data_IF_896630828791
#
_entry.id   IF_896630828791
#
_cell.length_a   1.000
_cell.length_b   1.000
_cell.length_c   1.000
_cell.angle_alpha   90.00
_cell.angle_beta   90.00
_cell.angle_gamma   90.00
#
_symmetry.space_group_name_H-M   'P 1'
#
loop_
_entity.id
_entity.type
_entity.pdbx_description
1 polymer ?
#
# COMPACT_ATOMS: atom_id res chain seq x y z
N UNK A 1 22.23 -8.59 -14.44
CA UNK A 1 21.22 -7.14 -14.35
C UNK A 1 21.19 -6.49 -15.12
N UNK A 2 20.17 -6.03 -15.75
CA UNK A 2 20.54 -4.50 -16.64
C UNK A 2 20.08 -3.46 -16.24
N UNK A 3 20.76 -3.15 -15.29
CA UNK A 3 21.13 -1.89 -14.65
C UNK A 3 20.45 -0.94 -15.51
N UNK A 4 19.34 -0.71 -16.65
CA UNK A 4 19.36 0.63 -17.18
C UNK A 4 17.81 0.12 -18.06
N UNK A 5 17.21 -1.02 -17.64
CA UNK A 5 15.97 -0.92 -18.35
C UNK A 5 15.02 -0.15 -18.25
N UNK A 6 13.90 0.26 -19.13
CA UNK A 6 12.76 0.98 -19.09
C UNK A 6 11.87 0.46 -17.88
N UNK A 7 11.76 -0.89 -17.57
CA UNK A 7 11.09 -1.37 -16.70
C UNK A 7 11.42 -1.01 -15.23
N UNK A 8 13.00 -1.04 -15.09
CA UNK A 8 13.69 -0.72 -13.91
C UNK A 8 13.62 0.75 -13.61
N UNK A 9 13.34 1.95 -14.53
CA UNK A 9 12.67 3.55 -14.48
C UNK A 9 11.00 3.57 -14.21
N UNK A 10 10.59 2.65 -14.53
CA UNK A 10 8.96 2.65 -14.22
C UNK A 10 8.79 1.85 -12.93
N UNK A 11 9.59 1.33 -12.55
CA UNK A 11 9.41 0.38 -11.33
C UNK A 11 9.79 1.58 -10.08
N UNK A 12 10.85 2.30 -10.38
CA UNK A 12 11.65 2.96 -9.64
C UNK A 12 10.67 4.31 -9.67
N UNK A 13 10.01 4.83 -10.61
CA UNK A 13 8.99 5.88 -10.78
C UNK A 13 7.97 5.56 -9.85
N UNK A 14 7.29 4.11 -9.93
CA UNK A 14 6.10 4.20 -9.31
C UNK A 14 6.63 3.63 -7.78
N UNK A 15 7.96 3.34 -7.33
CA UNK A 15 7.92 3.15 -6.18
C UNK A 15 8.38 4.83 -5.47
N UNK A 16 8.48 5.61 -6.31
CA UNK A 16 9.31 7.38 -5.80
C UNK A 16 7.84 7.99 -5.48
N UNK A 17 6.80 7.21 -6.39
CA UNK A 17 5.59 7.89 -6.78
C UNK A 17 4.92 7.57 -4.84
N UNK A 18 4.87 6.56 -5.13
CA UNK A 18 4.11 5.99 -3.56
C UNK A 18 4.82 6.51 -2.03
N UNK A 19 6.01 6.92 -2.14
CA UNK A 19 6.80 7.05 -1.03
C UNK A 19 6.52 9.20 -1.43
N UNK A 20 6.34 9.76 -2.50
CA UNK A 20 6.77 11.09 -2.01
C UNK A 20 4.67 11.27 -1.82
N UNK A 21 3.57 10.23 -2.14
CA UNK A 21 1.94 10.77 -2.04
C UNK A 21 1.89 10.69 -0.51
N UNK A 22 1.25 11.59 0.34
CA UNK A 22 0.98 11.88 1.89
C UNK A 22 0.09 10.17 1.88
N UNK A 23 0.05 9.51 2.92
CA UNK A 23 -0.80 8.39 3.51
C UNK A 23 -1.78 9.07 2.88
N UNK A 24 -2.57 9.46 3.75
CA UNK A 24 -3.56 10.33 4.01
C UNK A 24 -4.29 10.44 2.91
N UNK A 25 -3.49 10.78 1.70
CA UNK A 25 -4.31 11.22 0.42
C UNK A 25 -4.38 10.21 -0.52
N UNK A 26 -3.04 9.12 -0.39
CA UNK A 26 -3.86 7.88 -1.22
C UNK A 26 -4.70 7.33 -0.33
N UNK A 27 -4.92 7.16 0.58
CA UNK A 27 -5.65 6.25 0.96
C UNK A 27 -7.44 7.26 0.69
N UNK A 28 -7.27 8.35 0.32
CA UNK A 28 -8.55 8.82 -0.14
C UNK A 28 -8.74 8.73 -1.46
N UNK A 29 -7.77 8.63 -2.74
CA UNK A 29 -7.98 8.17 -3.72
C UNK A 29 -8.20 6.83 -3.98
N UNK A 30 -7.62 5.74 -3.18
CA UNK A 30 -8.40 4.45 -3.19
C UNK A 30 -9.69 4.46 -2.70
N UNK A 31 -10.07 4.96 -1.98
CA UNK A 31 -11.56 5.10 -1.88
C UNK A 31 -12.14 6.08 -2.65
N UNK A 32 -12.10 6.98 -2.97
CA UNK A 32 -12.40 7.77 -4.70
C UNK A 32 -12.63 6.78 -5.75
N UNK A 33 -11.76 5.88 -5.87
CA UNK A 33 -11.61 5.39 -7.17
C UNK A 33 -12.09 4.04 -7.04
N UNK A 34 -12.37 2.87 -5.98
CA UNK A 34 -12.16 1.87 -5.51
C UNK A 34 -13.71 1.71 -4.76
N UNK A 35 -13.99 2.82 -4.01
CA UNK A 35 -15.23 2.35 -3.18
C UNK A 35 -16.55 3.50 -4.18
N UNK A 36 -15.87 4.67 -4.77
CA UNK A 36 -17.12 5.26 -5.14
C UNK A 36 -16.97 5.30 -6.84
N UNK A 37 -15.64 5.40 -7.05
CA UNK A 37 -16.35 4.85 -9.26
C UNK A 37 -16.68 3.57 -9.43
N UNK A 38 -15.43 2.66 -9.13
CA UNK A 38 -15.60 1.35 -9.16
C UNK A 38 -16.68 0.52 -8.25
N UNK A 39 -17.19 1.09 -7.64
CA UNK A 39 -17.82 0.25 -6.72
C UNK A 39 -17.79 -1.04 -6.24
N UNK A 40 -16.27 -1.46 -6.17
CA UNK A 40 -16.30 -3.03 -5.80
C UNK A 40 -15.76 -2.90 -4.06
N UNK A 41 -15.91 -2.15 -3.92
CA UNK A 41 -15.02 -2.09 -2.12
C UNK A 41 -15.87 -1.23 -1.23
N UNK A 42 -16.69 -1.49 -0.05
CA UNK A 42 -17.12 -0.91 0.33
C UNK A 42 -16.44 0.47 1.28
N UNK A 43 -17.31 1.61 1.45
CA UNK A 43 -16.22 3.10 1.56
C UNK A 43 -15.49 3.06 2.96
N UNK A 44 -16.90 2.07 3.86
CA UNK A 44 -15.90 2.49 5.17
C UNK A 44 -16.72 1.51 6.19
N UNK A 45 -15.85 0.86 7.37
CA UNK A 45 -16.87 0.77 8.56
C UNK A 45 -16.81 -0.38 9.19
N UNK A 46 -16.01 -0.84 10.31
CA UNK A 46 -16.36 -2.36 10.59
C UNK A 46 -17.66 -2.73 10.88
N UNK A 47 -18.63 -1.93 10.64
CA UNK A 47 -20.51 -1.81 11.08
C UNK A 47 -21.16 -3.28 10.40
N UNK A 48 -20.52 -3.75 9.64
CA UNK A 48 -21.40 -4.90 8.81
C UNK A 48 -20.97 -6.12 9.50
N UNK A 49 -19.47 -6.43 10.60
CA UNK A 49 -19.26 -7.05 10.85
C UNK A 49 -19.94 -7.56 12.36
N UNK A 50 -20.84 -6.67 13.01
CA UNK A 50 -21.37 -6.07 13.94
C UNK A 50 -22.96 -6.18 13.90
N UNK A 51 -23.30 -5.81 12.46
CA UNK A 51 -24.62 -6.61 12.07
C UNK A 51 -24.55 -7.91 11.36
N UNK A 52 -23.15 -9.20 11.55
CA UNK A 52 -23.79 -10.62 11.51
C UNK A 52 -23.35 -10.78 9.87
N UNK A 53 -22.10 -9.64 9.28
CA UNK A 53 -21.24 -10.02 8.17
C UNK A 53 -20.17 -10.89 8.52
N UNK A 54 -20.36 -11.71 7.87
CA UNK A 54 -19.37 -13.35 7.40
C UNK A 54 -17.93 -12.27 7.10
N UNK A 55 -16.85 -13.57 7.26
CA UNK A 55 -15.36 -13.24 7.56
C UNK A 55 -15.19 -12.52 5.86
N UNK A 56 -15.55 -12.61 5.07
CA UNK A 56 -15.58 -12.62 3.48
C UNK A 56 -15.79 -10.37 3.46
N UNK A 57 -17.12 -10.39 4.34
CA UNK A 57 -17.31 -9.15 4.49
C UNK A 57 -16.29 -8.69 5.04
N UNK A 58 -15.88 -8.52 6.59
CA UNK A 58 -14.58 -8.24 6.85
C UNK A 58 -13.57 -7.47 6.15
N UNK A 59 -12.89 -8.97 5.46
CA UNK A 59 -11.68 -8.90 4.60
C UNK A 59 -12.02 -7.93 3.56
N UNK A 60 -13.59 -7.31 2.95
CA UNK A 60 -13.95 -6.27 2.25
C UNK A 60 -13.55 -5.12 2.50
N UNK A 61 -13.94 -4.77 3.75
CA UNK A 61 -13.60 -3.33 4.59
C UNK A 61 -12.51 -3.43 5.02
N UNK A 62 -11.26 -4.29 5.71
CA UNK A 62 -9.56 -4.02 5.58
C UNK A 62 -9.09 -4.11 4.45
N UNK A 63 -9.65 -4.11 2.74
CA UNK A 63 -8.80 -4.56 2.18
C UNK A 63 -8.20 -2.98 1.64
N UNK A 64 -8.77 -1.50 1.59
CA UNK A 64 -8.91 -0.51 1.11
C UNK A 64 -7.79 -0.02 2.31
N UNK A 65 -7.94 -0.12 3.90
CA UNK A 65 -7.08 0.61 4.51
C UNK A 65 -5.67 -0.25 4.20
N UNK A 66 -5.76 -1.73 4.44
CA UNK A 66 -4.14 -2.51 3.99
C UNK A 66 -3.66 -1.99 3.34
N UNK A 67 -4.14 -1.83 1.65
CA UNK A 67 -3.39 -2.07 0.36
C UNK A 67 -2.92 -0.40 1.15
N UNK A 68 -3.48 0.64 1.95
CA UNK A 68 -3.29 1.99 1.69
C UNK A 68 -1.72 1.86 2.55
N UNK A 69 -1.56 1.27 3.64
CA UNK A 69 -0.77 1.25 4.20
C UNK A 69 0.58 0.49 3.45
N UNK A 70 0.18 -0.82 3.12
CA UNK A 70 0.61 -1.47 2.24
C UNK A 70 2.11 -0.78 1.36
N UNK A 71 1.19 -0.15 0.88
CA UNK A 71 2.00 0.75 -0.40
C UNK A 71 2.99 1.50 -0.05
N UNK A 72 2.78 2.06 0.87
CA UNK A 72 3.34 3.20 1.56
C UNK A 72 5.13 2.98 2.25
N UNK A 73 4.61 1.55 3.22
CA UNK A 73 5.37 0.54 3.74
C UNK A 73 6.67 -0.05 2.81
N UNK A 74 5.69 -0.85 1.47
CA UNK A 74 6.70 -1.75 0.57
C UNK A 74 7.53 -0.73 -0.38
N UNK A 75 6.96 0.58 -0.51
CA UNK A 75 7.90 1.45 -1.22
C UNK A 75 9.40 1.80 -0.50
N UNK A 76 9.00 2.11 0.99
CA UNK A 76 9.91 2.24 1.25
C UNK A 76 11.01 1.37 1.51
N UNK A 77 10.59 -0.10 2.16
CA UNK A 77 11.32 -1.19 2.22
C UNK A 77 11.86 -1.84 0.72
N UNK A 78 11.17 -1.71 -0.36
CA UNK A 78 11.95 -1.75 -1.53
C UNK A 78 13.16 -0.77 -2.36
N UNK A 79 13.15 0.36 -1.69
CA UNK A 79 13.90 1.18 -2.27
C UNK A 79 15.23 1.12 -1.34
N UNK A 80 15.27 0.63 0.38
CA UNK A 80 15.91 0.74 0.83
C UNK A 80 16.63 -1.00 0.24
N UNK A 81 15.76 -1.61 0.19
CA UNK A 81 16.43 -3.17 -0.41
C UNK A 81 17.19 -2.68 -1.24
N UNK A 82 16.90 -2.56 -2.13
CA UNK A 82 17.97 -2.07 -3.33
C UNK A 82 18.85 -1.24 -3.12
N UNK A 83 18.74 -0.35 -2.35
CA UNK A 83 20.00 0.42 -2.22
C UNK A 83 21.27 -0.25 -1.58
N UNK A 84 20.67 -1.36 -0.85
CA UNK A 84 21.78 -1.89 0.00
C UNK A 84 21.93 -3.08 -0.69
N UNK A 85 21.57 -3.79 -1.72
CA UNK A 85 21.97 -4.82 -2.54
C UNK A 85 22.42 -4.53 -3.52
N UNK A 86 22.45 -2.96 -4.30
CA UNK A 86 23.26 -2.45 -4.98
C UNK A 86 25.17 -2.09 -4.22
N UNK A 87 25.09 -1.89 -3.11
CA UNK A 87 26.16 -1.65 -2.24
C UNK A 87 27.15 -3.34 -1.87
N UNK A 88 26.20 -3.69 -1.24
CA UNK A 88 26.88 -5.31 -1.20
C UNK A 88 27.37 -5.91 -2.51
N UNK A 89 26.97 -5.85 -3.41
CA UNK A 89 26.80 -6.49 -4.74
C UNK A 89 28.59 -5.78 -5.62
N UNK A 90 28.50 -4.64 -5.02
CA UNK A 90 29.69 -3.42 -5.76
C UNK A 90 31.10 -4.05 -4.35
N UNK A 91 31.18 -4.62 -3.50
CA UNK A 91 31.74 -5.16 -2.25
C UNK A 91 32.79 -5.83 -2.97
N UNK A 92 34.26 -5.86 -2.59
CA UNK A 92 35.15 -6.61 -3.44
C UNK A 92 35.17 -8.03 -2.99
N UNK A 93 34.77 -8.76 -1.80
CA UNK A 93 34.33 -10.35 -1.80
C UNK A 93 33.50 -10.92 -3.01
N UNK A 94 32.38 -9.72 -3.35
CA UNK A 94 31.79 -10.15 -4.50
C UNK A 94 32.69 -10.25 -5.86
N UNK A 95 33.45 -9.38 -5.87
CA UNK A 95 34.64 -9.57 -6.96
C UNK A 95 35.14 -10.91 -6.88
N UNK A 96 36.07 -11.64 -5.67
CA UNK A 96 36.70 -12.49 -5.71
C UNK A 96 35.25 -13.75 -5.56
N UNK A 97 34.57 -13.37 -5.47
CA UNK A 97 33.51 -14.85 -5.60
C UNK A 97 33.07 -14.88 -7.26
N UNK A 98 32.71 -14.10 -8.27
CA UNK A 98 32.63 -13.87 -9.50
C UNK A 98 34.13 -14.49 -9.76
N UNK A 99 35.85 -14.16 -9.42
CA UNK A 99 36.25 -14.51 -10.14
C UNK A 99 36.71 -15.82 -9.36
N UNK A 100 36.09 -16.61 -8.93
CA UNK A 100 36.57 -18.21 -8.10
C UNK A 100 35.39 -18.82 -9.47
N UNK A 101 34.29 -18.64 -10.19
CA UNK A 101 33.58 -18.89 -11.41
C UNK A 101 32.16 -19.19 -10.73
N UNK A 102 32.25 -18.36 -9.44
CA UNK A 102 30.58 -19.09 -9.14
C UNK A 102 29.55 -18.32 -9.66
N UNK A 103 28.40 -19.17 -10.08
CA UNK A 103 27.55 -18.41 -10.96
C UNK A 103 26.70 -17.01 -10.82
N UNK A 104 26.44 -16.33 -11.26
CA UNK A 104 25.50 -15.13 -10.85
C UNK A 104 24.50 -15.50 -9.74
N UNK A 105 23.92 -16.43 -9.99
CA UNK A 105 22.69 -16.35 -9.32
C UNK A 105 23.36 -16.39 -7.55
N UNK A 106 24.10 -17.17 -7.93
CA UNK A 106 24.73 -17.88 -6.41
C UNK A 106 25.51 -16.57 -5.86
N UNK A 107 25.99 -15.85 -6.10
CA UNK A 107 26.49 -14.77 -6.03
C UNK A 107 25.48 -13.66 -5.28
N UNK A 108 24.24 -13.57 -6.31
CA UNK A 108 22.96 -12.40 -5.74
C UNK A 108 22.47 -13.20 -4.32
N UNK A 109 22.20 -14.42 -4.86
CA UNK A 109 21.20 -14.88 -3.24
C UNK A 109 21.94 -14.95 -2.00
N UNK A 110 22.92 -15.44 -2.29
CA UNK A 110 23.52 -16.19 -1.29
C UNK A 110 24.65 -15.42 -0.16
N UNK A 111 25.76 -14.36 -1.82
CA UNK A 111 25.84 -13.47 -0.65
C UNK A 111 26.14 -12.26 -0.80
N UNK A 112 24.95 -11.68 -1.84
CA UNK A 112 24.67 -10.45 -2.02
C UNK A 112 23.43 -10.45 -1.05
N UNK A 113 22.14 -10.82 -1.16
CA UNK A 113 21.02 -10.70 -0.51
C UNK A 113 21.31 -11.25 0.74
N UNK A 114 21.85 -12.57 1.42
CA UNK A 114 22.48 -12.82 2.92
C UNK A 114 22.52 -11.52 3.49
N UNK A 115 23.59 -10.70 3.12
CA UNK A 115 24.44 -9.55 3.51
C UNK A 115 23.80 -8.37 3.55
N UNK A 116 22.70 -8.23 2.66
CA UNK A 116 22.07 -6.87 2.76
C UNK A 116 20.33 -6.78 3.21
N UNK A 117 20.72 -7.88 3.72
CA UNK A 117 18.85 -8.09 4.68
C UNK A 117 18.93 -7.81 5.90
N UNK A 118 19.76 -7.70 6.48
CA UNK A 118 20.63 -6.84 8.13
C UNK A 118 19.92 -5.66 8.22
N UNK A 119 20.20 -4.74 7.34
CA UNK A 119 19.89 -3.27 6.87
C UNK A 119 18.28 -3.09 6.74
N UNK A 120 17.89 -4.07 5.69
CA UNK A 120 16.15 -4.25 5.55
C UNK A 120 15.46 -4.80 6.71
N UNK A 121 15.73 -5.16 7.33
CA UNK A 121 15.08 -6.10 8.43
C UNK A 121 15.00 -4.98 9.61
N UNK A 122 16.34 -4.13 9.76
CA UNK A 122 16.07 -3.43 10.99
C UNK A 122 15.21 -2.38 10.27
N UNK A 123 15.46 -1.76 9.35
CA UNK A 123 13.90 -0.55 8.90
C UNK A 123 12.76 -1.24 8.65
N UNK A 124 12.51 -2.74 8.16
CA UNK A 124 11.37 -3.29 8.20
C UNK A 124 10.62 -3.75 10.42
N UNK A 125 11.72 -3.77 11.22
CA UNK A 125 11.23 -3.37 12.33
C UNK A 125 10.29 -2.44 12.70
N UNK A 126 11.60 -1.26 12.42
CA UNK A 126 11.31 0.08 12.75
C UNK A 126 9.95 0.42 12.18
N UNK A 127 9.20 -0.22 10.77
CA UNK A 127 7.98 0.28 9.81
C UNK A 127 7.18 -0.25 10.93
N UNK A 128 6.93 -1.39 11.61
CA UNK A 128 6.11 -1.88 12.37
C UNK A 128 5.61 -1.46 13.59
N UNK A 129 6.32 -0.91 14.23
CA UNK A 129 6.12 1.01 14.73
C UNK A 129 6.14 1.67 14.43
N UNK A 130 6.06 2.17 13.78
CA UNK A 130 5.46 3.63 13.27
C UNK A 130 4.21 2.71 12.47
N UNK A 131 3.95 1.81 11.88
CA UNK A 131 2.51 1.19 11.64
C UNK A 131 1.47 1.25 12.55
N UNK A 132 1.53 1.15 13.88
CA UNK A 132 0.69 1.34 14.46
C UNK A 132 0.21 2.36 14.82
N UNK A 133 1.62 3.74 15.13
CA UNK A 133 1.00 5.36 15.21
C UNK A 133 0.05 5.59 14.08
N UNK A 134 0.68 4.64 12.95
CA UNK A 134 -0.25 5.31 11.29
C UNK A 134 -1.91 4.79 11.05
N UNK A 135 -1.73 3.19 12.02
CA UNK A 135 -3.35 2.95 12.18
C UNK A 135 -4.27 3.95 12.25
N UNK A 136 -4.26 4.64 13.12
CA UNK A 136 -5.43 5.65 13.94
C UNK A 136 -5.80 6.34 12.82
N UNK A 137 -4.80 7.07 12.28
CA UNK A 137 -5.08 8.52 11.33
C UNK A 137 -5.84 7.56 10.10
N UNK A 138 -5.46 6.65 9.79
CA UNK A 138 -6.14 5.70 8.83
C UNK A 138 -7.61 5.60 8.95
N UNK A 139 -7.75 4.92 10.11
CA UNK A 139 -8.86 4.29 10.56
C UNK A 139 -9.67 5.49 10.71
N UNK A 140 -9.10 6.54 11.66
CA UNK A 140 -10.22 7.84 11.60
C UNK A 140 -10.57 8.48 10.03
N UNK A 141 -9.93 8.69 8.74
CA UNK A 141 -10.06 8.91 8.09
C UNK A 141 -11.09 7.78 7.29
N UNK A 142 -11.03 6.74 7.56
CA UNK A 142 -12.23 5.46 7.09
C UNK A 142 -13.38 5.81 7.87
N UNK A 143 -13.28 6.04 8.74
CA UNK A 143 -14.33 6.19 9.65
C UNK A 143 -15.28 7.78 8.87
N UNK A 144 -14.55 8.81 9.01
CA UNK A 144 -14.92 10.26 9.16
C UNK A 144 -15.02 10.23 7.47
N UNK A 145 -15.09 9.22 6.19
CA UNK A 145 -15.11 9.47 5.12
C UNK A 145 -16.83 9.56 4.58
N UNK A 146 -17.33 8.80 5.76
CA UNK A 146 -18.73 8.55 5.76
C UNK A 146 -19.63 9.71 5.82
N UNK A 147 -19.44 10.69 6.85
CA UNK A 147 -19.93 11.98 6.41
C UNK A 147 -19.16 12.93 5.72
N UNK A 148 -17.83 12.97 4.63
CA UNK A 148 -17.96 13.42 4.37
C UNK A 148 -18.30 12.95 2.92
N UNK A 149 -18.64 11.99 2.35
CA UNK A 149 -19.11 11.73 1.28
C UNK A 149 -21.28 12.15 1.06
N UNK A 150 -21.30 11.56 2.42
CA UNK A 150 -23.08 12.07 2.56
C UNK A 150 -22.99 13.65 2.94
N UNK A 151 -22.11 14.45 3.26
CA UNK A 151 -22.04 15.95 3.28
C UNK A 151 -21.87 16.49 1.84
N UNK A 152 -21.28 16.12 0.94
CA UNK A 152 -20.84 16.41 -0.01
C UNK A 152 -20.51 15.94 -1.44
N UNK A 153 -21.17 14.31 -1.80
CA UNK A 153 -21.41 13.84 -2.57
C UNK A 153 -22.91 13.34 -2.76
N UNK A 154 -23.58 13.38 -1.73
CA UNK A 154 -24.94 13.25 -2.18
C UNK A 154 -25.79 14.06 -2.47
N UNK A 155 -25.17 15.45 -2.41
CA UNK A 155 -26.11 16.61 -3.10
C UNK A 155 -25.62 16.94 -4.29
N UNK A 156 -24.40 16.47 -4.84
CA UNK A 156 -23.98 17.24 -6.17
C UNK A 156 -24.64 15.56 -7.17
N UNK A 157 -24.57 14.20 -6.68
CA UNK A 157 -25.31 13.51 -7.24
C UNK A 157 -26.85 13.32 -7.54
N UNK A 158 -27.42 14.04 -6.05
CA UNK A 158 -28.62 13.64 -5.72
C UNK A 158 -29.31 14.69 -6.58
N UNK A 159 -28.76 15.25 -7.37
CA UNK A 159 -29.48 16.62 -8.08
C UNK A 159 -29.69 15.87 -9.66
N UNK A 160 -28.84 14.86 -9.83
CA UNK A 160 -28.34 14.80 -11.33
C UNK A 160 -28.34 13.33 -11.81
N UNK A 161 -29.29 12.13 -11.21
CA UNK A 161 -28.72 10.88 -11.77
C UNK A 161 -29.92 10.13 -11.28
N UNK A 162 -30.62 9.55 -12.04
CA UNK A 162 -31.70 7.84 -11.78
C UNK A 162 -31.17 7.10 -10.37
N UNK A 163 -29.71 7.06 -10.38
CA UNK A 163 -28.93 6.01 -9.41
C UNK A 163 -29.39 6.34 -8.44
N UNK A 164 -30.38 7.10 -7.63
CA UNK A 164 -30.41 7.06 -6.11
C UNK A 164 -31.15 6.56 -5.89
N UNK A 165 -31.45 5.00 -5.88
CA UNK A 165 -32.02 3.58 -5.66
C UNK A 165 -31.27 3.37 -5.10
N UNK A 166 -31.00 3.33 -3.63
CA UNK A 166 -30.84 2.15 -2.74
C UNK A 166 -29.57 1.70 -2.34
N UNK A 167 -28.45 1.89 -2.90
CA UNK A 167 -27.13 1.17 -2.78
C UNK A 167 -26.40 1.96 -1.51
N UNK A 168 -26.16 3.58 -1.95
CA UNK A 168 -25.42 4.38 -1.44
C UNK A 168 -26.78 4.49 -0.37
N UNK A 169 -27.16 5.03 -0.63
CA UNK A 169 -28.33 5.45 0.87
C UNK A 169 -28.20 4.62 1.60
N UNK A 170 -28.59 3.00 2.02
CA UNK A 170 -28.40 1.95 2.77
C UNK A 170 -27.06 2.03 3.25
N UNK A 171 -26.44 2.28 2.83
CA UNK A 171 -24.62 2.56 2.92
C UNK A 171 -24.48 3.76 3.57
N UNK A 172 -24.84 4.57 4.11
CA UNK A 172 -24.58 5.72 4.47
C UNK A 172 -25.33 6.41 5.10
N UNK A 173 -26.50 5.40 5.31
CA UNK A 173 -27.22 5.54 6.79
C UNK A 173 -27.38 5.46 8.49
N UNK A 174 -27.35 6.46 8.96
CA UNK A 174 -26.75 6.22 10.38
C UNK A 174 -28.00 5.10 11.56
N UNK A 175 -27.04 4.74 11.66
CA UNK A 175 -27.76 3.53 12.84
C UNK A 175 -28.30 4.28 13.83
#
# INVERSE_FOLDING_TARGET
MHRRGWQDHLLTLAVLLGISTPQFWLALLLILVFAVWLQWLPVSGMYAVYAGGGAVDLLRHLLLPAISLAVVVTGVLARLARGAMLEELSRDYIRMARAKGLSERTVVWRYGLANAIGPVMTVAGLQIGYLFGSIIVIESLFNSSRRFLSLIILPIFASNSPISNGFLIKSLAPA
#
